data_IF_900422603085
#
_entry.id   IF_900422603085
#
_cell.length_a   1.000
_cell.length_b   1.000
_cell.length_c   1.000
_cell.angle_alpha   90.00
_cell.angle_beta   90.00
_cell.angle_gamma   90.00
#
_symmetry.space_group_name_H-M   'P 1'
#
loop_
_entity.id
_entity.type
_entity.pdbx_description
1 polymer ?
#
# COMPACT_ATOMS: atom_id res chain seq x y z
N UNK A 1 -2.69 -0.53 22.42
CA UNK A 1 -1.72 1.07 22.76
C UNK A 1 -1.86 2.18 21.25
N UNK A 2 -2.71 1.20 20.57
CA UNK A 2 -2.85 2.34 19.22
C UNK A 2 -4.03 3.32 19.53
N UNK A 3 -5.15 3.33 20.30
CA UNK A 3 -6.23 4.39 20.66
C UNK A 3 -5.62 5.53 21.21
N UNK A 4 -4.08 5.85 22.11
CA UNK A 4 -3.85 6.60 22.44
C UNK A 4 -3.19 7.77 21.77
N UNK A 5 -2.86 7.09 20.92
CA UNK A 5 -1.96 8.01 19.46
C UNK A 5 -2.37 8.20 18.85
N UNK A 6 -3.79 8.01 17.98
CA UNK A 6 -4.88 8.09 17.24
C UNK A 6 -5.44 9.72 17.43
N UNK A 7 -5.73 9.72 19.18
CA UNK A 7 -6.33 10.54 19.83
C UNK A 7 -5.48 11.99 19.57
N UNK A 8 -4.09 11.95 20.31
CA UNK A 8 -3.39 12.79 20.12
C UNK A 8 -2.79 13.39 19.04
N UNK A 9 -3.54 12.84 17.57
CA UNK A 9 -2.85 13.00 16.39
C UNK A 9 -4.47 13.69 15.78
N UNK A 10 -5.27 13.48 16.51
CA UNK A 10 -6.62 14.01 15.60
C UNK A 10 -6.39 15.35 16.55
N UNK A 11 -6.01 15.76 17.90
CA UNK A 11 -5.97 16.58 18.50
C UNK A 11 -5.03 17.55 17.94
N UNK A 12 -3.81 17.44 16.89
CA UNK A 12 -2.85 18.21 16.41
C UNK A 12 -3.27 18.58 15.04
N UNK A 13 -4.17 18.04 14.34
CA UNK A 13 -5.12 18.75 13.36
C UNK A 13 -5.91 19.63 13.75
N UNK A 14 -5.78 20.98 12.80
CA UNK A 14 -6.72 22.30 12.97
C UNK A 14 -8.10 21.60 13.17
N UNK A 15 -8.92 22.53 14.00
CA UNK A 15 -10.26 22.39 14.50
C UNK A 15 -11.54 22.25 13.21
N UNK A 16 -10.98 23.01 12.40
CA UNK A 16 -11.62 22.98 10.78
C UNK A 16 -11.75 22.43 9.56
N UNK A 17 -10.32 21.69 9.69
CA UNK A 17 -9.90 20.84 8.82
C UNK A 17 -10.74 19.35 8.17
N UNK A 18 -11.00 19.73 6.69
CA UNK A 18 -11.76 18.42 6.50
C UNK A 18 -11.31 16.95 6.44
N UNK A 19 -9.91 16.94 6.24
CA UNK A 19 -9.51 15.32 6.97
C UNK A 19 -9.78 15.08 8.53
N UNK A 20 -10.11 16.13 9.30
CA UNK A 20 -10.48 15.33 10.51
C UNK A 20 -11.88 14.87 10.24
N UNK A 21 -12.68 15.29 9.69
CA UNK A 21 -13.75 15.18 9.85
C UNK A 21 -14.13 13.19 8.80
N UNK A 22 -13.14 13.33 7.82
CA UNK A 22 -13.22 12.15 7.07
C UNK A 22 -12.21 11.03 7.46
N UNK A 23 -11.20 11.12 8.76
CA UNK A 23 -10.21 10.44 9.43
C UNK A 23 -11.24 9.83 10.41
N UNK A 24 -12.16 10.62 11.46
CA UNK A 24 -13.67 10.41 12.14
C UNK A 24 -14.37 9.82 11.88
N UNK A 25 -14.51 9.30 10.35
CA UNK A 25 -15.88 8.94 9.73
C UNK A 25 -15.25 7.39 9.33
N UNK A 26 -13.95 7.52 8.54
CA UNK A 26 -13.30 6.21 8.15
C UNK A 26 -12.47 5.44 8.93
N UNK A 27 -12.46 5.81 10.39
CA UNK A 27 -11.25 4.77 11.42
C UNK A 27 -12.27 4.00 11.82
N UNK A 28 -13.80 4.23 12.13
CA UNK A 28 -14.09 2.66 12.84
C UNK A 28 -14.80 2.33 11.85
N UNK A 29 -14.94 2.19 10.44
CA UNK A 29 -14.99 1.14 9.20
C UNK A 29 -13.79 0.81 8.87
N UNK A 30 -12.76 1.03 9.01
CA UNK A 30 -11.05 0.58 8.74
C UNK A 30 -10.86 -0.99 9.53
N UNK A 31 -11.30 -2.06 9.42
CA UNK A 31 -10.26 -2.99 9.96
C UNK A 31 -9.25 -2.89 10.24
N UNK A 32 -8.92 -3.40 11.83
CA UNK A 32 -6.93 -3.06 11.96
C UNK A 32 -6.12 -4.09 10.89
N UNK A 33 -4.90 -2.96 10.61
CA UNK A 33 -4.10 -4.17 9.51
C UNK A 33 -3.90 -5.47 9.64
N UNK A 34 -3.70 -5.58 11.26
CA UNK A 34 -3.19 -6.88 11.81
C UNK A 34 -4.26 -7.75 11.36
N UNK A 35 -5.93 -7.47 11.42
CA UNK A 35 -6.83 -8.59 11.22
C UNK A 35 -7.11 -8.74 10.19
N UNK A 36 -6.55 -7.76 8.78
CA UNK A 36 -6.63 -8.03 7.39
C UNK A 36 -5.37 -8.79 7.25
N UNK A 37 -4.17 -8.37 7.92
CA UNK A 37 -3.06 -9.68 7.38
C UNK A 37 -2.75 -9.84 8.67
N UNK A 38 -2.85 -10.77 9.10
CA UNK A 38 -2.62 -11.72 10.07
C UNK A 38 -1.32 -12.22 9.55
N UNK A 39 0.03 -13.22 10.29
CA UNK A 39 1.23 -13.73 10.16
C UNK A 39 0.90 -14.58 8.46
N UNK A 40 -0.13 -15.58 8.58
CA UNK A 40 0.03 -16.76 7.22
C UNK A 40 -0.67 -15.77 6.09
N UNK A 41 -1.28 -15.16 6.52
CA UNK A 41 -2.08 -13.65 5.53
C UNK A 41 -1.16 -13.08 4.42
N UNK A 42 0.24 -12.54 5.88
CA UNK A 42 1.00 -11.77 5.25
C UNK A 42 2.03 -12.64 4.31
N UNK A 43 2.62 -13.71 4.79
CA UNK A 43 3.47 -14.43 3.67
C UNK A 43 2.60 -14.66 2.71
N UNK A 44 1.81 -15.21 2.62
CA UNK A 44 1.03 -15.46 1.04
C UNK A 44 0.96 -14.45 0.36
N UNK A 45 0.69 -13.14 1.14
CA UNK A 45 0.50 -11.72 0.46
C UNK A 45 2.16 -11.12 0.10
N UNK A 46 3.00 -11.63 0.62
CA UNK A 46 4.50 -11.39 0.08
C UNK A 46 4.94 -12.67 -1.26
N UNK A 47 4.32 -13.41 -1.09
CA UNK A 47 5.05 -14.86 -1.63
C UNK A 47 3.96 -14.27 -3.15
N UNK A 48 3.04 -13.99 -3.21
CA UNK A 48 2.39 -13.85 -4.56
C UNK A 48 2.94 -12.16 -4.88
N UNK A 49 3.17 -11.71 -4.07
CA UNK A 49 3.71 -10.19 -4.51
C UNK A 49 5.30 -10.27 -5.24
N UNK A 50 6.05 -11.26 -4.31
CA UNK A 50 7.41 -11.80 -5.24
C UNK A 50 7.07 -12.43 -6.40
N UNK A 51 6.52 -13.47 -6.64
CA UNK A 51 5.92 -14.20 -7.82
C UNK A 51 5.26 -13.52 -8.83
N UNK A 52 4.48 -12.37 -8.49
CA UNK A 52 3.51 -10.75 -9.39
C UNK A 52 4.98 -10.58 -9.83
N UNK A 53 5.57 -9.99 -8.97
CA UNK A 53 6.93 -8.75 -9.71
C UNK A 53 8.15 -9.81 -10.77
N UNK A 54 8.61 -11.38 -10.25
CA UNK A 54 9.04 -11.85 -11.59
C UNK A 54 8.10 -12.32 -12.59
N UNK A 55 7.11 -12.63 -12.42
CA UNK A 55 6.13 -12.62 -13.69
C UNK A 55 5.86 -11.33 -15.03
N UNK A 56 5.73 -10.40 -13.69
CA UNK A 56 5.86 -9.13 -14.49
C UNK A 56 6.93 -8.75 -15.31
N UNK A 57 7.98 -8.99 -14.50
CA UNK A 57 9.46 -8.69 -15.26
C UNK A 57 9.46 -9.76 -16.51
N UNK A 58 8.77 -11.04 -16.18
CA UNK A 58 9.25 -12.08 -17.08
C UNK A 58 7.95 -11.59 -18.26
N UNK A 59 6.68 -10.79 -18.50
CA UNK A 59 6.30 -10.56 -19.48
C UNK A 59 6.11 -8.83 -20.04
N UNK A 60 7.25 -8.00 -19.05
CA UNK A 60 7.67 -7.03 -19.60
C UNK A 60 8.45 -7.20 -20.62
N UNK A 61 9.71 -7.94 -20.52
CA UNK A 61 10.57 -8.04 -21.10
C UNK A 61 10.46 -8.87 -22.43
N UNK A 62 8.97 -9.86 -22.38
CA UNK A 62 8.44 -10.40 -23.77
C UNK A 62 8.02 -9.06 -24.69
N UNK A 63 7.16 -8.40 -23.98
CA UNK A 63 5.94 -7.24 -24.32
C UNK A 63 7.47 -6.00 -25.31
N UNK A 64 8.05 -5.66 -24.07
CA UNK A 64 9.49 -4.85 -24.08
C UNK A 64 10.24 -5.35 -24.94
N UNK A 65 10.46 -6.14 -26.27
CA UNK A 65 12.03 -5.95 -26.99
C UNK A 65 12.21 -5.03 -26.58
N UNK A 66 13.22 -4.82 -25.76
CA UNK A 66 14.07 -3.37 -25.91
C UNK A 66 14.58 -3.39 -27.75
N UNK A 67 13.72 -2.35 -28.15
CA UNK A 67 14.14 -2.14 -29.60
C UNK A 67 15.62 -1.93 -29.42
N UNK A 68 16.65 -2.07 -29.50
CA UNK A 68 18.04 -1.89 -29.42
C UNK A 68 18.05 -0.28 -29.64
N UNK A 69 18.32 0.56 -29.06
CA UNK A 69 18.85 1.87 -29.03
C UNK A 69 20.14 2.60 -29.29
N UNK A 70 20.38 1.38 -29.96
CA UNK A 70 22.12 1.29 -31.13
C UNK A 70 21.45 1.61 -32.52
N UNK A 71 20.77 2.69 -32.80
CA UNK A 71 21.23 3.24 -34.29
C UNK A 71 22.41 4.44 -33.67
N UNK A 72 23.80 4.31 -33.95
CA UNK A 72 24.36 5.05 -33.97
C UNK A 72 24.60 5.54 -35.45
N UNK A 73 24.14 6.52 -36.41
CA UNK A 73 23.86 6.92 -37.25
C UNK A 73 24.42 8.35 -36.97
#
# INVERSE_FOLDING_TARGET
>A
MSASVDSLTLRMLPKNSPAKHIVTRLSPHLPSFTDIFDEESFYITFLLLAFGSVMAVYFLSRRVTLKDAGHID
#
